data_IF_764219708790
#
_entry.id   IF_764219708790
#
_cell.length_a   1.000
_cell.length_b   1.000
_cell.length_c   1.000
_cell.angle_alpha   90.00
_cell.angle_beta   90.00
_cell.angle_gamma   90.00
#
_symmetry.space_group_name_H-M   'P 1'
#
loop_
_entity.id
_entity.type
_entity.pdbx_description
1 polymer ?
#
# COMPACT_ATOMS: atom_id res chain seq x y z
N UNK A 1 -17.42 -8.13 -10.74
CA UNK A 1 -16.11 -8.27 -11.00
C UNK A 1 -15.70 -9.78 -10.72
N UNK A 2 -15.40 -10.50 -12.36
CA UNK A 2 -15.31 -11.93 -11.95
C UNK A 2 -13.64 -11.85 -11.47
N UNK A 3 -13.96 -12.57 -10.31
CA UNK A 3 -12.48 -13.02 -9.36
C UNK A 3 -12.05 -14.25 -10.58
N UNK A 4 -12.70 -14.76 -11.25
CA UNK A 4 -12.03 -15.83 -12.02
C UNK A 4 -11.27 -15.81 -13.23
N UNK A 5 -11.61 -13.87 -13.47
CA UNK A 5 -10.63 -13.70 -14.99
C UNK A 5 -10.50 -12.04 -14.87
N UNK A 6 -9.36 -12.18 -13.49
CA UNK A 6 -9.04 -10.77 -12.98
C UNK A 6 -8.17 -9.79 -14.53
N UNK A 7 -8.10 -8.71 -14.33
CA UNK A 7 -7.69 -8.03 -15.55
C UNK A 7 -5.71 -8.17 -15.40
N UNK A 8 -5.33 -8.75 -16.32
CA UNK A 8 -3.73 -8.71 -16.26
C UNK A 8 -3.31 -7.66 -16.93
N UNK A 9 -2.14 -7.06 -16.54
CA UNK A 9 -1.21 -5.81 -17.24
C UNK A 9 -0.09 -6.39 -17.19
N UNK A 10 0.76 -6.58 -18.03
CA UNK A 10 2.00 -6.79 -18.37
C UNK A 10 2.99 -5.58 -18.61
N UNK A 11 3.78 -5.53 -17.31
CA UNK A 11 5.06 -4.57 -17.26
C UNK A 11 6.12 -5.58 -17.91
N UNK A 12 7.32 -5.13 -18.62
CA UNK A 12 8.32 -5.27 -19.13
C UNK A 12 8.23 -7.04 -19.36
N UNK A 13 7.21 -7.39 -19.83
CA UNK A 13 7.14 -8.47 -19.97
C UNK A 13 6.77 -9.88 -19.10
N UNK A 14 6.56 -9.30 -18.09
CA UNK A 14 5.89 -9.74 -16.80
C UNK A 14 4.14 -9.27 -16.88
N UNK A 15 3.44 -10.69 -15.81
CA UNK A 15 2.55 -10.39 -16.32
C UNK A 15 2.23 -10.55 -14.74
N UNK A 16 1.31 -9.37 -14.36
CA UNK A 16 0.36 -9.09 -13.45
C UNK A 16 -0.71 -9.06 -13.11
N UNK A 17 -1.22 -9.31 -11.51
CA UNK A 17 -2.76 -9.46 -11.77
C UNK A 17 -3.19 -7.85 -11.43
N UNK A 18 -4.04 -7.19 -11.59
CA UNK A 18 -4.75 -5.96 -11.97
C UNK A 18 -5.46 -6.09 -10.24
N UNK A 19 -4.80 -5.28 -9.03
CA UNK A 19 -6.01 -5.51 -8.16
C UNK A 19 -7.42 -5.02 -7.98
N UNK A 20 -8.33 -5.28 -7.85
CA UNK A 20 -9.72 -4.60 -8.24
C UNK A 20 -10.34 -3.58 -6.86
N UNK A 21 -10.32 -2.15 -7.39
CA UNK A 21 -10.80 -1.33 -6.42
C UNK A 21 -12.25 -1.25 -5.90
N UNK A 22 -12.30 -1.31 -4.73
CA UNK A 22 -13.50 -1.61 -3.67
C UNK A 22 -14.62 -0.11 -4.25
N UNK A 23 -15.71 -0.44 -5.59
CA UNK A 23 -16.40 0.63 -5.84
C UNK A 23 -17.61 0.67 -4.86
N UNK A 24 -18.21 -0.08 -3.52
CA UNK A 24 -18.92 -0.29 -2.67
C UNK A 24 -18.95 1.22 -1.75
N UNK A 25 -20.25 1.19 -1.44
CA UNK A 25 -19.93 2.22 -0.01
C UNK A 25 -19.73 1.78 0.95
N UNK A 26 -18.96 1.82 1.94
CA UNK A 26 -18.40 0.98 3.20
C UNK A 26 -20.21 1.35 4.20
N UNK A 27 -20.68 -0.02 4.20
CA UNK A 27 -21.52 0.19 5.58
C UNK A 27 -21.18 0.74 6.44
N UNK A 28 -21.96 1.44 7.45
CA UNK A 28 -21.56 1.78 8.47
C UNK A 28 -20.91 1.30 9.84
N UNK A 29 -20.86 -0.46 9.45
CA UNK A 29 -20.56 -1.30 10.86
C UNK A 29 -19.03 -1.27 10.78
N UNK A 30 -18.07 -0.92 9.56
CA UNK A 30 -16.51 -1.62 9.82
C UNK A 30 -15.97 -0.70 10.77
N UNK A 31 -16.83 -0.12 11.77
CA UNK A 31 -15.66 0.46 12.31
C UNK A 31 -15.20 0.07 13.41
N UNK A 32 -14.05 -1.07 12.89
CA UNK A 32 -13.43 -2.29 13.63
C UNK A 32 -11.75 -1.93 13.72
N UNK A 33 -11.30 -0.99 13.38
CA UNK A 33 -9.66 -1.50 12.80
C UNK A 33 -8.71 -0.33 12.95
N UNK A 34 -9.43 0.93 12.67
CA UNK A 34 -8.55 2.54 12.86
C UNK A 34 -8.95 3.45 14.19
N UNK A 35 -9.12 2.99 15.25
CA UNK A 35 -9.40 4.35 16.38
C UNK A 35 -7.80 4.20 17.06
N UNK A 36 -6.71 4.36 16.06
CA UNK A 36 -5.53 5.73 16.65
C UNK A 36 -4.67 6.22 15.32
N UNK A 37 -4.64 7.80 15.98
CA UNK A 37 -3.93 8.49 15.23
C UNK A 37 -4.48 9.73 14.52
N UNK A 38 -5.64 10.00 14.78
CA UNK A 38 -6.32 11.35 14.04
C UNK A 38 -5.18 12.86 14.40
N UNK A 39 -3.78 12.35 14.17
CA UNK A 39 -3.58 13.66 13.88
C UNK A 39 -3.92 14.33 13.04
N UNK A 40 -4.75 15.68 13.56
CA UNK A 40 -4.91 16.70 12.12
C UNK A 40 -3.65 17.24 12.24
N UNK A 41 -2.81 17.18 11.27
CA UNK A 41 -1.88 18.21 10.11
C UNK A 41 -3.03 19.25 10.22
N UNK A 42 -2.40 20.41 11.05
CA UNK A 42 -3.20 21.61 10.84
C UNK A 42 -2.27 22.07 9.48
N UNK A 43 -2.52 22.11 8.39
CA UNK A 43 -2.13 22.26 7.32
C UNK A 43 -2.59 23.62 7.00
N UNK A 44 -1.63 24.36 7.11
CA UNK A 44 -1.82 26.20 6.97
C UNK A 44 -2.82 26.21 6.03
N UNK A 45 -4.20 27.27 6.20
CA UNK A 45 -5.08 28.07 5.28
C UNK A 45 -4.33 28.57 4.06
N UNK A 46 -3.22 28.85 3.92
CA UNK A 46 -2.53 29.18 2.22
C UNK A 46 -2.09 28.18 1.45
N UNK A 47 -2.94 27.04 1.67
CA UNK A 47 -1.45 25.69 1.06
C UNK A 47 -1.86 25.63 -0.46
N UNK A 48 -3.42 26.38 -0.67
CA UNK A 48 -3.94 26.17 -2.36
C UNK A 48 -3.62 27.15 -2.77
N UNK A 49 -3.50 27.38 -4.14
CA UNK A 49 -3.57 27.69 -5.26
C UNK A 49 -4.85 28.45 -5.42
N UNK A 50 -5.17 29.65 -5.36
CA UNK A 50 -6.76 30.25 -5.10
C UNK A 50 -6.68 31.29 -6.06
N UNK A 51 -6.90 30.76 -7.76
CA UNK A 51 -7.04 31.82 -8.40
C UNK A 51 -8.25 32.85 -8.34
N UNK A 52 -7.57 34.24 -8.53
CA UNK A 52 -9.13 35.73 -8.35
C UNK A 52 -9.36 35.76 -10.05
N UNK A 53 -10.35 35.52 -10.51
CA UNK A 53 -11.35 35.70 -11.49
C UNK A 53 -12.49 36.89 -11.72
N UNK A 54 -12.42 37.65 -13.30
CA UNK A 54 -14.01 38.39 -12.74
C UNK A 54 -15.06 37.98 -12.23
N UNK A 55 -15.04 37.01 -12.04
CA UNK A 55 -16.82 36.63 -11.52
C UNK A 55 -16.34 35.63 -9.77
N UNK A 56 -15.40 36.00 -9.14
CA UNK A 56 -15.25 35.77 -8.01
C UNK A 56 -13.32 35.12 -7.99
N UNK A 57 -13.57 33.78 -7.31
CA UNK A 57 -12.32 32.77 -6.70
C UNK A 57 -12.83 31.54 -7.25
N UNK A 58 -11.20 31.17 -7.55
CA UNK A 58 -11.64 29.44 -8.33
C UNK A 58 -10.20 28.42 -7.82
N UNK A 59 -10.61 27.71 -7.68
CA UNK A 59 -9.14 26.93 -7.38
C UNK A 59 -9.97 25.59 -8.19
N UNK A 60 -8.44 24.32 -8.49
CA UNK A 60 -8.52 23.44 -9.41
C UNK A 60 -8.15 21.99 -8.03
N UNK A 61 -8.85 20.95 -8.05
CA UNK A 61 -8.37 19.56 -7.76
C UNK A 61 -8.21 18.40 -8.37
N UNK A 62 -7.03 18.24 -8.76
CA UNK A 62 -6.66 16.84 -9.90
C UNK A 62 -6.77 15.70 -8.60
N UNK A 63 -7.82 14.97 -8.93
CA UNK A 63 -8.33 13.97 -8.74
C UNK A 63 -8.72 12.30 -9.55
N UNK A 64 -8.11 11.23 -9.37
CA UNK A 64 -8.53 9.86 -9.97
C UNK A 64 -9.92 9.95 -10.36
N UNK A 65 -10.68 9.59 -11.66
CA UNK A 65 -11.76 9.72 -12.24
C UNK A 65 -12.63 8.81 -11.22
N UNK A 66 -12.28 7.64 -10.67
CA UNK A 66 -13.01 6.62 -9.62
C UNK A 66 -13.31 7.15 -8.32
N UNK A 67 -12.64 8.50 -8.19
CA UNK A 67 -13.14 9.41 -6.78
C UNK A 67 -14.20 10.60 -6.92
N UNK A 68 -14.70 10.46 -8.22
CA UNK A 68 -15.56 11.54 -8.82
C UNK A 68 -17.14 11.06 -7.41
N UNK A 69 -16.97 9.94 -7.86
CA UNK A 69 -18.66 9.20 -7.45
C UNK A 69 -19.01 9.44 -6.16
N UNK A 70 -17.78 9.37 -5.66
CA UNK A 70 -17.66 9.10 -3.95
C UNK A 70 -18.13 10.95 -3.12
N UNK A 71 -16.73 11.97 -3.94
CA UNK A 71 -17.39 13.36 -3.93
C UNK A 71 -18.65 13.50 -4.19
N UNK A 72 -19.42 13.25 -5.33
CA UNK A 72 -20.46 13.53 -6.07
C UNK A 72 -21.46 12.70 -4.79
N UNK A 73 -21.48 11.72 -4.29
CA UNK A 73 -21.93 11.42 -3.42
C UNK A 73 -23.73 10.34 -3.89
N UNK A 74 -24.18 9.79 -2.93
CA UNK A 74 -25.50 9.72 -3.50
C UNK A 74 -26.62 10.56 -4.06
N UNK A 75 -26.70 10.18 -5.53
CA UNK A 75 -27.95 11.52 -5.93
C UNK A 75 -27.19 12.84 -5.67
N UNK A 76 -25.79 12.89 -5.58
CA UNK A 76 -25.40 14.27 -5.42
C UNK A 76 -25.55 15.08 -4.46
N UNK A 77 -25.94 14.24 -3.01
CA UNK A 77 -26.42 14.74 -1.54
C UNK A 77 -25.16 15.64 -0.94
N UNK A 78 -23.61 14.46 -1.27
CA UNK A 78 -22.80 15.53 -0.77
C UNK A 78 -21.80 16.30 -1.05
N UNK A 79 -21.83 16.68 -2.62
CA UNK A 79 -21.60 17.54 -3.64
C UNK A 79 -22.47 18.62 -3.25
N UNK A 80 -23.95 18.36 -3.57
CA UNK A 80 -24.92 19.59 -2.52
C UNK A 80 -24.73 20.02 -1.80
N UNK A 81 -24.39 19.62 -0.41
CA UNK A 81 -24.35 19.87 0.99
C UNK A 81 -22.65 20.67 0.86
N UNK A 82 -21.43 20.34 0.06
CA UNK A 82 -20.67 21.37 0.14
C UNK A 82 -20.55 22.63 -0.40
N UNK A 83 -21.52 22.62 -1.60
CA UNK A 83 -21.80 23.55 -2.20
C UNK A 83 -22.60 24.54 -1.95
N UNK A 84 -23.45 24.26 -0.60
CA UNK A 84 -24.50 24.65 -0.06
C UNK A 84 -23.59 25.77 1.00
N UNK A 85 -23.40 24.79 2.10
CA UNK A 85 -22.29 25.41 3.58
C UNK A 85 -21.23 26.07 2.78
N UNK A 86 -20.59 25.89 1.99
CA UNK A 86 -19.68 26.73 1.52
C UNK A 86 -19.73 28.09 0.66
N UNK A 87 -21.01 27.95 -0.06
CA UNK A 87 -21.64 29.00 -0.89
C UNK A 87 -20.60 29.03 -2.05
N UNK A 88 -20.04 27.88 -2.61
CA UNK A 88 -19.03 27.73 -3.91
C UNK A 88 -19.92 26.63 -5.05
N UNK A 89 -19.60 26.65 -5.85
CA UNK A 89 -20.28 25.93 -6.99
C UNK A 89 -18.87 24.80 -7.57
N UNK A 90 -19.26 23.70 -7.64
CA UNK A 90 -18.19 22.36 -7.91
C UNK A 90 -17.97 21.58 -9.07
N UNK A 91 -17.38 21.60 -10.17
CA UNK A 91 -17.44 20.95 -11.48
C UNK A 91 -16.68 19.92 -11.54
N UNK A 92 -17.60 18.79 -11.43
CA UNK A 92 -16.70 17.27 -11.62
C UNK A 92 -16.80 17.08 -12.88
N UNK A 93 -15.70 16.25 -13.44
CA UNK A 93 -16.10 16.25 -14.75
C UNK A 93 -16.41 14.46 -15.13
N UNK A 94 -17.26 14.38 -16.14
CA UNK A 94 -18.15 13.02 -16.40
C UNK A 94 -17.60 11.89 -15.90
N UNK A 95 -18.28 10.69 -15.39
CA UNK A 95 -17.42 9.83 -15.03
C UNK A 95 -16.82 8.89 -16.34
N UNK A 96 -15.49 8.35 -16.19
CA UNK A 96 -14.79 7.68 -16.88
C UNK A 96 -14.13 8.86 -17.98
N UNK A 97 -14.37 10.13 -17.58
CA UNK A 97 -13.32 10.95 -17.67
C UNK A 97 -12.45 11.46 -16.91
N UNK A 98 -10.85 11.81 -17.76
CA UNK A 98 -10.06 12.65 -16.86
C UNK A 98 -10.18 13.49 -16.74
N UNK A 99 -9.94 14.55 -15.87
CA UNK A 99 -9.40 15.80 -15.72
C UNK A 99 -9.63 16.73 -13.99
N UNK A 100 -9.59 18.10 -14.05
CA UNK A 100 -9.37 18.56 -12.98
C UNK A 100 -11.31 19.09 -11.95
N UNK A 101 -11.08 18.65 -11.24
CA UNK A 101 -12.55 18.92 -10.40
C UNK A 101 -12.40 20.59 -10.67
N UNK A 102 -13.30 21.16 -10.52
CA UNK A 102 -13.00 23.06 -10.84
C UNK A 102 -14.07 23.57 -9.46
N UNK A 103 -13.42 24.54 -8.62
CA UNK A 103 -14.45 24.76 -7.57
C UNK A 103 -14.22 26.54 -7.73
N UNK A 104 -15.24 27.17 -7.75
CA UNK A 104 -15.63 28.22 -7.91
C UNK A 104 -16.88 29.13 -7.01
N UNK A 105 -16.38 30.24 -6.72
CA UNK A 105 -17.22 30.84 -5.41
C UNK A 105 -16.53 32.26 -5.73
N UNK A 106 -18.29 33.36 -4.45
CA UNK A 106 -17.66 34.27 -4.41
C UNK A 106 -16.57 34.89 -3.73
N UNK A 107 -16.18 34.57 -2.53
CA UNK A 107 -15.22 34.18 -1.16
C UNK A 107 -14.30 33.36 -1.35
N UNK A 108 -12.96 33.50 -1.60
CA UNK A 108 -11.47 32.99 -1.16
C UNK A 108 -11.60 31.98 -0.25
N UNK A 109 -12.53 32.38 1.01
CA UNK A 109 -12.43 31.56 1.90
C UNK A 109 -13.65 30.19 2.08
N UNK A 110 -14.32 30.64 1.49
CA UNK A 110 -15.48 30.04 0.98
C UNK A 110 -14.90 28.26 -0.67
N UNK A 111 -14.62 28.96 -1.14
CA UNK A 111 -13.07 28.08 -1.92
C UNK A 111 -12.38 27.53 -1.73
N UNK A 112 -11.35 27.67 -0.75
CA UNK A 112 -10.52 26.57 0.25
C UNK A 112 -11.20 25.82 1.27
N UNK A 113 -12.75 26.48 2.01
CA UNK A 113 -13.68 25.41 2.86
C UNK A 113 -13.67 24.17 1.47
N UNK A 114 -14.20 24.56 0.74
CA UNK A 114 -14.71 23.20 -0.13
C UNK A 114 -13.26 22.65 -0.95
N UNK A 115 -12.69 23.00 -1.18
CA UNK A 115 -11.39 22.06 -1.43
C UNK A 115 -10.76 21.15 -0.64
N UNK A 116 -10.83 21.63 0.78
CA UNK A 116 -10.17 21.29 2.03
C UNK A 116 -11.35 20.30 2.30
N UNK A 117 -12.61 20.12 2.19
CA UNK A 117 -13.91 19.04 2.08
C UNK A 117 -13.65 18.03 1.10
N UNK A 118 -12.98 18.21 -0.16
CA UNK A 118 -13.06 17.59 -1.08
C UNK A 118 -11.73 16.68 -0.74
N UNK A 119 -11.01 17.07 -0.23
CA UNK A 119 -9.14 16.23 0.21
C UNK A 119 -9.73 15.47 1.04
N UNK A 120 -10.56 15.76 2.59
CA UNK A 120 -10.97 14.97 2.85
C UNK A 120 -11.52 13.63 2.91
N UNK A 121 -12.50 13.95 1.98
CA UNK A 121 -13.07 12.83 1.12
C UNK A 121 -12.09 12.02 0.67
N UNK A 122 -11.67 12.59 -0.34
CA UNK A 122 -10.89 11.90 -1.27
C UNK A 122 -9.40 11.04 -0.57
N UNK A 123 -9.12 11.44 0.39
CA UNK A 123 -8.02 10.71 1.20
C UNK A 123 -8.76 9.99 2.44
N UNK A 124 -9.82 9.78 2.95
CA UNK A 124 -10.88 9.12 3.77
C UNK A 124 -11.08 7.89 2.67
N UNK A 125 -11.22 8.08 1.61
CA UNK A 125 -12.05 6.77 0.71
C UNK A 125 -10.55 6.31 0.17
N UNK A 126 -9.50 6.99 0.04
CA UNK A 126 -8.17 6.33 -0.38
C UNK A 126 -7.59 5.31 1.00
N UNK A 127 -7.88 5.79 2.28
CA UNK A 127 -7.60 4.47 3.31
C UNK A 127 -8.24 3.34 3.32
N UNK A 128 -9.59 3.73 2.94
CA UNK A 128 -10.51 2.33 2.60
C UNK A 128 -9.92 1.71 1.68
N UNK A 129 -9.25 2.49 0.71
CA UNK A 129 -8.81 0.81 -0.21
C UNK A 129 -7.89 -0.38 0.03
N UNK A 130 -7.67 -1.25 -0.37
CA UNK A 130 -6.96 -2.05 -0.67
C UNK A 130 -5.69 -1.32 -1.58
N UNK A 131 -3.96 -2.00 -0.74
CA UNK A 131 -3.04 -1.36 -1.18
C UNK A 131 -2.82 -2.02 -2.67
N UNK A 132 -2.87 -1.07 -3.62
CA UNK A 132 -2.56 -1.55 -5.20
C UNK A 132 -1.35 -1.98 -5.82
N UNK A 133 -0.68 -1.03 -4.96
CA UNK A 133 1.24 -0.71 -5.21
C UNK A 133 2.33 -0.42 -3.85
N UNK A 134 3.66 -0.79 -3.98
CA UNK A 134 4.04 -0.85 -2.51
C UNK A 134 5.64 -0.67 -3.43
N UNK A 135 6.33 -0.19 -2.45
CA UNK A 135 7.71 0.51 -3.15
C UNK A 135 8.72 -1.07 -2.27
N UNK A 136 9.75 -1.58 -3.22
CA UNK A 136 10.09 -2.55 -2.66
C UNK A 136 12.01 -2.41 -3.29
N UNK A 137 12.69 -3.28 -2.48
CA UNK A 137 13.63 -3.45 -3.20
C UNK A 137 13.77 -5.60 -3.60
N UNK A 138 14.31 -5.88 -4.84
CA UNK A 138 14.22 -6.86 -4.56
C UNK A 138 15.04 -7.99 -4.39
N UNK A 139 14.62 -9.02 -3.93
CA UNK A 139 15.68 -9.96 -2.91
C UNK A 139 16.02 -11.58 -4.01
N UNK A 140 16.35 -11.46 -5.00
CA UNK A 140 15.48 -12.90 -6.03
C UNK A 140 16.62 -12.88 -7.29
N UNK A 141 17.98 -12.33 -6.55
CA UNK A 141 18.95 -12.96 -7.37
C UNK A 141 19.07 -14.35 -7.22
N UNK A 142 19.65 -14.94 -8.19
CA UNK A 142 19.98 -16.75 -8.12
C UNK A 142 20.88 -17.01 -7.07
N UNK A 143 21.57 -16.54 -6.25
CA UNK A 143 21.90 -17.27 -4.98
C UNK A 143 21.36 -17.11 -4.13
N UNK A 144 20.14 -16.05 -3.98
CA UNK A 144 19.17 -15.87 -2.56
C UNK A 144 18.08 -16.77 -2.79
N UNK A 145 17.71 -17.02 -3.70
CA UNK A 145 17.03 -18.03 -4.45
C UNK A 145 17.29 -19.26 -4.03
N UNK A 146 18.13 -19.76 -4.36
CA UNK A 146 19.01 -21.41 -4.03
C UNK A 146 19.26 -21.47 -2.52
N UNK A 147 19.66 -20.18 -2.04
CA UNK A 147 19.96 -20.81 -0.44
C UNK A 147 18.43 -20.63 0.18
N UNK A 148 17.60 -19.61 -0.67
CA UNK A 148 16.58 -19.83 0.36
C UNK A 148 15.34 -21.40 0.20
N UNK A 149 15.41 -22.20 -1.17
CA UNK A 149 15.23 -23.12 -1.38
C UNK A 149 15.51 -24.16 -0.45
N UNK A 150 17.13 -24.21 -0.38
CA UNK A 150 17.60 -25.05 0.70
C UNK A 150 17.07 -24.88 2.19
N UNK A 151 16.63 -23.65 2.71
CA UNK A 151 16.44 -23.64 3.59
C UNK A 151 14.68 -23.83 4.08
N UNK A 152 14.05 -24.01 2.70
CA UNK A 152 12.84 -24.46 2.91
C UNK A 152 13.07 -26.09 2.72
N UNK A 153 13.77 -26.48 2.25
CA UNK A 153 13.83 -28.28 2.45
C UNK A 153 14.07 -28.13 3.94
N UNK A 154 15.26 -27.50 4.55
CA UNK A 154 15.46 -28.18 5.61
C UNK A 154 14.65 -27.85 6.71
N UNK A 155 13.67 -26.89 6.55
CA UNK A 155 12.54 -26.86 7.75
C UNK A 155 11.81 -27.44 7.26
N UNK A 156 11.56 -28.27 5.74
CA UNK A 156 10.18 -28.74 5.68
C UNK A 156 10.84 -30.40 6.04
N UNK A 157 12.04 -30.68 6.02
CA UNK A 157 12.87 -31.85 6.43
C UNK A 157 13.23 -32.13 8.29
N UNK A 158 13.04 -31.00 8.99
CA UNK A 158 12.78 -30.95 10.77
C UNK A 158 11.85 -30.52 11.19
N UNK A 159 11.32 -30.13 10.54
CA UNK A 159 9.76 -29.24 11.02
C UNK A 159 8.33 -29.38 10.32
N UNK A 160 8.10 -30.55 9.60
CA UNK A 160 7.00 -30.93 8.46
C UNK A 160 6.47 -31.03 9.42
N UNK A 161 6.58 -31.91 11.26
CA UNK A 161 5.62 -32.51 11.59
C UNK A 161 5.41 -31.38 13.04
N UNK A 162 5.30 -30.09 13.11
CA UNK A 162 5.23 -29.03 13.75
C UNK A 162 3.84 -28.85 13.21
N UNK A 163 2.86 -28.32 14.12
CA UNK A 163 1.78 -27.41 13.56
C UNK A 163 1.74 -26.72 13.01
N UNK A 164 0.70 -27.13 11.58
CA UNK A 164 0.45 -25.51 10.58
C UNK A 164 1.82 -25.62 9.54
N UNK A 165 3.20 -26.13 9.45
CA UNK A 165 4.06 -26.15 9.01
C UNK A 165 4.20 -26.74 7.95
N UNK A 166 3.95 -26.53 6.88
CA UNK A 166 3.33 -27.07 5.16
C UNK A 166 4.04 -26.04 4.27
N UNK A 167 4.56 -27.30 3.41
CA UNK A 167 5.43 -26.55 1.89
C UNK A 167 4.56 -25.19 1.25
N UNK A 168 3.54 -25.34 1.21
CA UNK A 168 2.57 -23.88 0.76
C UNK A 168 2.33 -22.32 1.45
N UNK A 169 2.85 -22.71 2.51
CA UNK A 169 3.28 -21.24 3.44
C UNK A 169 4.50 -20.64 3.24
N UNK A 170 5.36 -21.51 2.15
CA UNK A 170 6.72 -20.78 1.97
C UNK A 170 6.59 -19.63 0.77
N UNK A 171 7.11 -18.60 0.66
CA UNK A 171 7.16 -17.37 -0.56
C UNK A 171 7.58 -18.13 -1.60
N UNK A 172 7.28 -17.88 -2.84
CA UNK A 172 8.07 -18.00 -4.06
C UNK A 172 9.14 -17.23 -4.00
N UNK A 173 10.05 -17.75 -4.48
CA UNK A 173 11.34 -17.40 -4.46
C UNK A 173 11.89 -16.46 -5.12
N UNK A 174 10.95 -16.17 -6.59
CA UNK A 174 11.05 -15.53 -7.58
C UNK A 174 10.23 -13.71 -6.86
N UNK A 175 9.72 -13.88 -5.77
CA UNK A 175 9.13 -12.90 -5.00
C UNK A 175 9.59 -12.29 -3.81
N UNK A 176 10.86 -12.65 -3.50
CA UNK A 176 11.52 -12.20 -2.14
C UNK A 176 11.86 -10.98 -2.62
N UNK A 177 11.58 -10.04 -1.56
CA UNK A 177 11.73 -8.76 -1.31
C UNK A 177 11.70 -8.26 -0.19
N UNK A 178 12.04 -6.94 0.16
CA UNK A 178 11.64 -6.11 0.97
C UNK A 178 10.81 -4.52 0.79
N UNK A 179 10.03 -4.69 1.49
CA UNK A 179 8.38 -3.58 1.28
C UNK A 179 9.27 -2.61 2.21
N UNK A 180 9.11 -1.49 1.51
CA UNK A 180 9.35 -0.01 1.96
C UNK A 180 8.30 0.75 2.45
N UNK A 181 7.09 0.68 1.76
CA UNK A 181 5.49 1.18 1.67
C UNK A 181 5.04 0.89 0.79
N UNK A 182 3.98 1.12 1.58
CA UNK A 182 2.12 0.28 0.54
C UNK A 182 1.63 1.85 0.25
N UNK A 183 0.86 1.28 -1.03
CA UNK A 183 0.40 2.32 -1.69
C UNK A 183 -1.15 2.36 -2.54
N UNK A 184 -1.76 3.26 -2.14
CA UNK A 184 -3.04 3.14 -3.09
C UNK A 184 -2.57 4.46 -4.14
N UNK A 185 -2.57 3.80 -5.27
CA UNK A 185 -2.74 4.61 -6.51
C UNK A 185 -3.92 3.92 -7.44
N UNK A 186 -4.88 5.06 -7.32
CA UNK A 186 -6.10 4.76 -8.57
C UNK A 186 -6.22 5.40 -9.96
N UNK A 187 -4.91 6.03 -10.70
CA UNK A 187 -4.53 6.49 -12.08
C UNK A 187 -3.60 6.05 -12.46
N UNK A 188 -3.57 5.92 -13.65
CA UNK A 188 -1.74 6.04 -14.29
C UNK A 188 -1.40 7.02 -14.02
N UNK A 189 -1.70 8.09 -13.97
CA UNK A 189 -0.98 9.73 -13.77
C UNK A 189 -0.67 9.67 -12.44
N UNK A 190 -1.36 8.84 -11.53
CA UNK A 190 -0.68 8.80 -10.04
C UNK A 190 0.52 7.76 -10.03
N UNK A 191 0.95 6.67 -10.50
CA UNK A 191 1.84 5.92 -11.39
C UNK A 191 2.65 6.63 -11.93
N UNK A 192 2.58 7.23 -12.54
CA UNK A 192 3.73 8.33 -13.55
C UNK A 192 4.37 9.26 -12.48
N UNK A 193 2.90 9.79 -11.40
CA UNK A 193 4.03 11.12 -10.90
C UNK A 193 4.54 10.24 -9.48
N UNK A 194 4.52 8.84 -9.11
CA UNK A 194 4.73 7.97 -8.26
C UNK A 194 6.40 7.77 -8.53
N UNK A 195 6.75 7.36 -9.53
CA UNK A 195 7.91 6.94 -10.75
C UNK A 195 8.33 8.27 -10.71
N UNK A 196 8.07 9.30 -11.16
CA UNK A 196 9.13 10.62 -10.75
C UNK A 196 9.54 10.73 -9.49
N UNK A 197 8.64 10.62 -9.15
CA UNK A 197 9.45 11.25 -7.63
C UNK A 197 10.59 10.50 -6.95
N UNK A 198 10.14 8.93 -7.12
CA UNK A 198 10.89 7.72 -6.90
C UNK A 198 12.80 8.52 -7.73
N UNK A 199 12.33 8.82 -8.61
CA UNK A 199 13.81 9.39 -9.58
C UNK A 199 14.30 10.35 -9.23
N UNK A 200 13.24 11.32 -8.18
CA UNK A 200 14.07 12.58 -7.87
C UNK A 200 14.44 12.15 -6.53
N UNK A 201 13.76 11.27 -5.52
CA UNK A 201 14.76 10.96 -4.94
C UNK A 201 16.02 10.22 -4.93
N UNK A 202 16.25 9.19 -6.19
CA UNK A 202 17.69 9.15 -6.67
C UNK A 202 18.26 9.36 -6.60
N UNK A 203 17.77 10.99 -7.28
CA UNK A 203 19.10 12.55 -7.58
C UNK A 203 19.22 13.22 -6.50
N UNK A 204 18.20 13.04 -5.59
CA UNK A 204 18.37 14.07 -4.15
C UNK A 204 19.24 13.35 -3.57
N UNK A 205 19.07 12.19 -2.52
CA UNK A 205 19.71 11.85 -1.66
C UNK A 205 20.02 10.28 -1.95
N UNK A 206 19.22 9.44 -2.36
CA UNK A 206 19.95 8.06 -2.70
C UNK A 206 20.96 7.43 -3.26
N UNK A 207 21.44 8.17 -4.39
CA UNK A 207 22.87 8.85 -5.09
C UNK A 207 23.89 9.03 -3.73
N UNK A 208 23.99 9.99 -2.73
CA UNK A 208 24.66 10.29 -2.35
C UNK A 208 24.37 9.26 -0.80
N UNK A 209 23.61 8.60 -0.20
CA UNK A 209 23.73 7.37 0.62
C UNK A 209 24.32 6.35 -0.17
N UNK A 210 24.19 5.82 -0.94
CA UNK A 210 25.22 4.81 -1.68
C UNK A 210 26.05 4.94 -1.97
N UNK A 211 26.72 6.81 -2.26
CA UNK A 211 28.32 7.08 -2.52
C UNK A 211 28.14 6.68 -3.81
N UNK A 212 26.89 6.34 -5.02
CA UNK A 212 26.95 6.25 -6.11
C UNK A 212 27.06 4.26 -6.26
N UNK A 213 27.52 3.68 -5.49
CA UNK A 213 28.08 2.17 -5.60
C UNK A 213 26.75 1.23 -5.09
N UNK A 214 26.39 0.21 -5.21
CA UNK A 214 25.90 -0.75 -4.72
C UNK A 214 25.53 -0.78 -3.45
N UNK A 215 24.43 -1.01 -2.85
CA UNK A 215 24.29 -1.58 -1.26
C UNK A 215 24.78 -2.69 -0.73
N UNK A 216 25.71 -2.97 -0.24
CA UNK A 216 25.67 -4.42 -0.16
C UNK A 216 25.54 -5.36 1.37
N UNK A 217 24.00 -6.29 1.17
CA UNK A 217 23.42 -6.52 2.42
C UNK A 217 23.16 -7.63 2.40
N UNK A 218 23.02 -8.11 3.72
CA UNK A 218 23.49 -9.75 4.14
C UNK A 218 21.55 -9.94 4.54
N UNK A 219 21.48 -10.69 4.23
CA UNK A 219 19.83 -11.98 4.57
C UNK A 219 20.29 -13.05 5.63
N UNK A 220 20.21 -12.37 7.02
CA UNK A 220 20.93 -13.37 8.12
C UNK A 220 20.35 -13.60 8.96
N UNK A 221 19.73 -14.28 9.86
CA UNK A 221 19.06 -14.73 11.24
C UNK A 221 17.14 -14.38 10.76
N UNK A 222 16.26 -15.01 11.38
CA UNK A 222 14.88 -15.06 10.87
C UNK A 222 14.55 -14.42 12.63
N UNK A 223 13.12 -13.80 12.20
CA UNK A 223 12.02 -13.73 13.10
C UNK A 223 10.59 -13.25 12.67
N UNK A 224 9.76 -13.14 13.68
CA UNK A 224 8.64 -13.64 13.34
C UNK A 224 7.62 -11.97 13.56
N UNK A 225 6.53 -11.55 13.13
CA UNK A 225 5.50 -10.67 12.81
C UNK A 225 4.98 -10.45 14.89
N UNK A 226 4.49 -11.68 14.84
CA UNK A 226 3.29 -11.36 15.91
C UNK A 226 4.48 -11.81 17.76
N UNK A 227 3.45 -11.93 18.74
CA UNK A 227 4.07 -12.34 19.70
C UNK A 227 4.34 -13.72 20.50
N UNK A 228 3.59 -14.65 19.73
CA UNK A 228 3.50 -15.71 20.36
C UNK A 228 4.57 -17.17 19.06
N UNK A 229 5.69 -17.39 19.66
CA UNK A 229 6.63 -18.20 18.65
C UNK A 229 5.68 -19.62 17.95
N UNK A 230 4.42 -20.28 19.07
CA UNK A 230 3.81 -21.30 19.00
C UNK A 230 3.26 -20.98 17.97
N UNK A 231 2.38 -19.44 17.94
CA UNK A 231 1.35 -19.21 17.12
C UNK A 231 1.78 -18.22 15.70
N UNK A 232 2.66 -18.27 14.71
CA UNK A 232 3.29 -17.94 13.99
C UNK A 232 2.33 -17.53 12.64
N UNK A 233 2.37 -16.31 12.29
CA UNK A 233 1.25 -16.06 10.75
C UNK A 233 2.54 -15.51 10.24
N UNK A 234 4.04 -14.95 10.65
CA UNK A 234 5.12 -14.15 9.33
C UNK A 234 6.13 -14.63 10.34
N UNK A 235 7.18 -15.25 9.25
CA UNK A 235 7.69 -15.25 9.53
C UNK A 235 9.16 -14.63 8.39
N UNK A 236 10.08 -14.04 8.83
CA UNK A 236 10.69 -13.14 7.91
C UNK A 236 11.99 -13.20 8.36
N UNK A 237 12.84 -13.10 7.20
CA UNK A 237 14.21 -13.03 7.58
C UNK A 237 14.54 -11.61 7.63
N UNK A 238 15.56 -11.28 8.36
CA UNK A 238 16.34 -10.40 8.61
C UNK A 238 17.18 -9.83 7.50
N UNK A 239 17.41 -8.02 7.03
CA UNK A 239 18.71 -8.04 6.72
C UNK A 239 19.28 -6.67 7.10
N UNK A 240 20.87 -7.16 7.19
CA UNK A 240 21.28 -6.08 7.50
C UNK A 240 23.05 -5.80 6.20
N UNK A 241 23.21 -4.52 7.34
CA UNK A 241 24.41 -4.56 5.82
C UNK A 241 25.38 -4.79 6.29
N UNK A 242 26.44 -5.29 5.63
CA UNK A 242 27.55 -6.43 5.37
C UNK A 242 28.82 -5.73 6.41
N UNK A 243 28.37 -3.91 6.07
CA UNK A 243 29.74 -2.96 6.60
C UNK A 243 29.15 -2.57 7.96
N UNK A 244 28.31 -3.45 8.61
CA UNK A 244 27.42 -3.01 9.77
C UNK A 244 26.70 -1.55 9.84
N UNK A 245 26.60 -0.75 8.57
CA UNK A 245 26.22 0.54 8.63
C UNK A 245 24.79 0.73 8.43
N UNK A 246 23.98 1.87 8.66
CA UNK A 246 22.56 1.69 8.64
C UNK A 246 21.87 2.78 7.50
N UNK A 247 23.06 2.92 6.58
CA UNK A 247 22.73 3.24 5.30
C UNK A 247 21.58 3.11 4.43
N UNK A 248 21.29 1.57 4.51
CA UNK A 248 20.44 0.67 4.15
C UNK A 248 18.48 1.65 4.91
N UNK A 249 18.75 1.61 5.85
CA UNK A 249 17.98 2.19 7.07
C UNK A 249 16.93 4.00 6.72
N UNK A 250 18.39 4.31 6.72
CA UNK A 250 18.62 6.15 6.32
C UNK A 250 17.88 6.04 4.89
N UNK A 251 18.04 5.82 3.89
CA UNK A 251 17.53 5.45 2.84
C UNK A 251 16.12 5.35 2.49
N UNK A 252 16.01 4.49 3.31
CA UNK A 252 14.36 3.69 3.08
C UNK A 252 13.82 4.43 4.09
N UNK A 253 13.85 4.92 5.23
CA UNK A 253 13.60 6.10 5.88
C UNK A 253 13.10 7.35 5.26
N UNK A 254 14.18 7.72 4.46
CA UNK A 254 13.76 9.45 3.52
C UNK A 254 12.97 8.68 2.76
N UNK A 255 13.37 7.84 1.94
CA UNK A 255 12.19 7.49 0.91
C UNK A 255 10.71 7.29 1.63
N UNK A 256 10.28 6.86 2.91
CA UNK A 256 9.24 6.83 3.38
C UNK A 256 8.58 8.12 3.64
N UNK A 257 9.46 8.79 3.84
CA UNK A 257 8.99 9.99 4.48
C UNK A 257 8.75 11.04 3.34
N UNK A 258 9.46 10.89 2.45
CA UNK A 258 9.18 11.89 0.84
C UNK A 258 7.88 11.43 0.62
N UNK A 259 7.65 10.34 0.90
CA UNK A 259 5.87 9.69 -0.02
C UNK A 259 4.85 10.26 0.76
N UNK A 260 5.01 9.68 2.42
CA UNK A 260 3.93 10.43 3.21
C UNK A 260 4.16 12.00 3.08
N UNK A 261 5.21 12.87 2.69
CA UNK A 261 4.71 13.98 2.89
C UNK A 261 4.03 14.49 1.60
N UNK A 262 3.97 13.85 0.73
CA UNK A 262 2.91 13.76 -0.59
C UNK A 262 1.82 13.19 -0.20
N UNK A 263 1.36 12.26 0.48
CA UNK A 263 0.04 11.94 0.76
C UNK A 263 -0.10 10.67 -0.01
N UNK A 264 0.63 9.78 -0.19
CA UNK A 264 1.10 9.07 -0.96
C UNK A 264 0.47 7.48 -0.31
N UNK A 265 1.48 7.68 0.54
CA UNK A 265 1.55 6.50 1.44
C UNK A 265 0.86 6.99 3.16
N UNK A 266 0.26 6.20 3.69
CA UNK A 266 -0.82 6.33 5.20
C UNK A 266 0.35 6.44 6.20
N UNK A 267 0.43 7.21 6.97
CA UNK A 267 1.57 7.58 8.05
C UNK A 267 0.75 6.65 9.36
N UNK A 268 1.66 5.68 9.01
CA UNK A 268 0.97 4.46 10.36
C UNK A 268 2.47 4.00 10.98
N UNK A 269 3.83 4.28 10.91
CA UNK A 269 4.77 3.99 11.45
C UNK A 269 6.11 5.33 10.75
N UNK A 270 6.79 5.83 11.96
CA UNK A 270 7.79 6.75 11.59
C UNK A 270 9.47 5.95 11.00
N UNK A 271 9.03 4.81 11.18
CA UNK A 271 10.24 3.97 10.44
C UNK A 271 10.11 2.62 10.22
N UNK A 272 10.42 2.29 8.96
CA UNK A 272 10.33 1.04 8.35
C UNK A 272 11.07 -0.33 8.57
N UNK A 273 10.06 -1.33 9.34
CA UNK A 273 10.68 -2.72 9.50
C UNK A 273 11.17 -3.62 8.35
N UNK A 274 12.23 -3.35 7.78
CA UNK A 274 12.71 -3.67 7.16
C UNK A 274 13.02 -5.19 7.13
N UNK A 275 12.37 -6.08 6.18
CA UNK A 275 12.19 -7.31 6.38
C UNK A 275 11.73 -8.07 5.36
N UNK A 276 12.62 -9.17 5.17
CA UNK A 276 11.98 -10.61 3.86
C UNK A 276 10.96 -11.63 4.35
N UNK A 277 9.44 -11.15 3.84
CA UNK A 277 8.89 -12.42 4.26
C UNK A 277 9.19 -13.49 3.60
N UNK A 278 9.69 -15.09 4.59
CA UNK A 278 10.37 -16.05 4.23
C UNK A 278 8.98 -16.95 4.06
N UNK A 279 7.79 -17.26 4.72
CA UNK A 279 6.98 -17.94 5.66
C UNK A 279 5.69 -17.04 5.52
N UNK A 280 4.30 -17.03 5.79
CA UNK A 280 2.99 -16.85 5.69
C UNK A 280 1.85 -17.75 5.30
N UNK A 281 1.05 -17.56 6.61
CA UNK A 281 -0.21 -18.71 6.74
C UNK A 281 -1.32 -17.93 5.29
N UNK A 282 -0.91 -16.64 4.93
CA UNK A 282 -2.08 -16.71 3.68
C UNK A 282 -1.51 -17.15 2.68
N UNK A 283 -0.46 -17.70 2.55
CA UNK A 283 0.11 -18.41 1.27
C UNK A 283 -0.55 -19.68 1.02
N UNK A 284 -0.73 -20.22 2.31
CA UNK A 284 -1.73 -21.64 2.52
C UNK A 284 -2.37 -21.51 0.91
N UNK A 285 -2.50 -22.89 0.54
CA UNK A 285 -2.97 -22.85 -1.09
C UNK A 285 -4.06 -24.01 -0.26
N UNK A 286 -5.44 -23.82 -0.43
CA UNK A 286 -6.48 -24.57 -0.14
C UNK A 286 -6.53 -26.03 -1.16
N UNK A 287 -6.11 -26.90 -0.75
CA UNK A 287 -6.41 -27.97 -1.30
C UNK A 287 -7.65 -28.20 -2.30
N UNK A 288 -8.57 -27.59 -1.79
CA UNK A 288 -10.10 -27.47 -2.64
C UNK A 288 -10.23 -26.60 -3.09
N UNK A 289 -9.30 -25.53 -3.02
CA UNK A 289 -9.91 -24.45 -3.90
C UNK A 289 -9.49 -24.53 -4.88
N UNK A 290 -9.75 -24.75 -6.40
CA UNK A 290 -9.30 -24.71 -7.85
C UNK A 290 -9.15 -22.77 -7.78
N UNK A 291 -8.00 -21.95 -7.34
CA UNK A 291 -7.69 -20.95 -7.53
C UNK A 291 -8.48 -20.00 -6.89
N UNK A 292 -8.83 -19.91 -5.92
CA UNK A 292 -10.20 -18.65 -5.23
C UNK A 292 -8.82 -18.36 -3.93
N UNK A 293 -7.95 -17.50 -4.97
CA UNK A 293 -7.60 -16.51 -3.73
C UNK A 293 -8.67 -15.12 -3.37
N UNK A 294 -8.78 -15.08 -2.55
CA UNK A 294 -9.98 -14.44 -1.50
C UNK A 294 -11.74 -14.80 -2.01
N UNK A 295 -11.96 -16.10 -1.19
CA UNK A 295 -13.28 -16.73 -1.44
C UNK A 295 -14.50 -15.43 -0.90
N UNK A 296 -15.26 -15.08 -1.89
CA UNK A 296 -15.91 -14.19 -2.03
C UNK A 296 -17.69 -15.53 -2.35
N UNK A 297 -18.13 -15.09 -1.51
CA UNK A 297 -20.13 -15.89 -1.89
C UNK A 297 -20.05 -15.11 -3.39
N UNK A 298 -21.37 -16.15 -3.17
CA UNK A 298 -22.15 -15.56 -4.67
C UNK A 298 -22.57 -14.09 -4.82
N UNK A 299 -23.05 -13.88 -3.41
CA UNK A 299 -23.53 -12.67 -2.86
C UNK A 299 -22.61 -11.52 -2.75
N UNK A 300 -21.21 -12.16 -2.63
CA UNK A 300 -20.15 -10.64 -3.01
C UNK A 300 -19.70 -10.40 -1.51
N UNK A 301 -19.86 -11.75 -0.39
CA UNK A 301 -19.57 -11.70 1.01
C UNK A 301 -17.56 -12.14 1.41
N UNK A 302 -16.82 -11.36 1.46
CA UNK A 302 -15.80 -12.03 1.70
C UNK A 302 -15.88 -13.27 3.10
N UNK A 303 -15.30 -14.38 2.67
CA UNK A 303 -15.39 -15.40 3.52
C UNK A 303 -14.05 -15.25 3.71
N UNK A 304 -13.81 -14.65 5.29
CA UNK A 304 -13.06 -14.66 6.46
C UNK A 304 -12.44 -16.33 6.61
N UNK A 305 -11.71 -16.77 5.74
CA UNK A 305 -10.93 -17.97 6.55
C UNK A 305 -9.83 -17.75 7.53
N UNK A 306 -10.24 -18.34 8.82
CA UNK A 306 -9.61 -17.90 9.74
C UNK A 306 -7.95 -18.49 9.85
N UNK A 307 -7.37 -17.56 10.23
CA UNK A 307 -5.51 -18.03 9.47
C UNK A 307 -5.69 -18.86 10.56
N UNK A 308 -4.83 -19.84 9.83
CA UNK A 308 -4.31 -20.99 10.73
C UNK A 308 -2.50 -20.82 10.50
N UNK A 309 -2.41 -19.99 11.91
CA UNK A 309 -1.01 -20.02 12.25
C UNK A 309 -0.16 -21.49 12.54
N UNK A 310 1.18 -21.20 12.75
CA UNK A 310 1.93 -22.50 12.58
C UNK A 310 3.32 -22.36 13.64
N UNK A 311 3.74 -23.43 14.60
CA UNK A 311 4.47 -23.09 15.43
C UNK A 311 5.59 -23.13 14.43
N UNK A 312 6.68 -22.51 14.97
CA UNK A 312 7.69 -21.44 14.74
C UNK A 312 8.79 -21.70 15.51
N UNK A 313 8.46 -22.56 16.81
CA UNK A 313 9.57 -22.68 17.65
C UNK A 313 10.81 -23.32 17.59
N UNK A 314 10.60 -24.36 16.45
CA UNK A 314 11.65 -25.55 16.26
C UNK A 314 12.64 -24.71 14.63
N UNK A 315 12.04 -24.14 13.97
CA UNK A 315 12.55 -22.91 13.03
C UNK A 315 13.28 -22.20 13.46
N UNK A 316 12.97 -21.50 14.86
CA UNK A 316 13.86 -20.81 15.13
C UNK A 316 15.32 -20.89 15.86
N UNK A 317 15.40 -22.18 16.08
CA UNK A 317 16.51 -22.74 16.51
C UNK A 317 17.48 -23.49 15.25
N UNK A 318 17.49 -23.37 13.97
CA UNK A 318 17.73 -23.52 12.99
C UNK A 318 18.71 -22.41 12.88
N UNK A 319 20.01 -22.95 12.43
CA UNK A 319 21.23 -22.21 12.47
C UNK A 319 21.65 -21.89 10.78
N UNK A 320 20.83 -21.64 10.13
CA UNK A 320 20.48 -21.46 8.99
C UNK A 320 19.62 -20.63 7.99
N UNK A 321 20.96 -19.16 8.44
CA UNK A 321 20.35 -18.14 7.86
C UNK A 321 21.59 -17.37 7.91
#
# INVERSE_FOLDING_TARGET
>A
MDVLRPQLITIDGRNYRKNPIQENYPHEDDEGFYQDSMEYSDEPCDAYEVEQTPQGFRTTVNAPSLLYKHIVGKRGDTKKKIEMETKTSISIPKPGQEGEIVITGQHRNGVISARTRIDVLMDTFRRKQPFTHFLSFFLNEVEVQERFVKFQEEVLEKCSMDRGVDSSIFQNPKKLHLTIGMLVLLSEQEIQQTCEILQRCKEEFINDISGGKPLEAEMAGIEYMNDDPGMVDVLYAKVHMKDGSNRLQELVDRVLERFQALGLIVKDWNSVKLHATVMNTLFRKDPNAEGRYNLYTADGKYIFKERESFDGRNILKLKLF
#
